data_IF_257528436109
#
_entry.id   IF_257528436109
#
_cell.length_a   1.000
_cell.length_b   1.000
_cell.length_c   1.000
_cell.angle_alpha   90.00
_cell.angle_beta   90.00
_cell.angle_gamma   90.00
#
_symmetry.space_group_name_H-M   'P 1'
#
loop_
_entity.id
_entity.type
_entity.pdbx_description
1 polymer ?
#
# COMPACT_ATOMS: atom_id res chain seq x y z
N UNK A 1 -3.77 1.95 14.39
CA UNK A 1 -2.23 1.38 14.38
C UNK A 1 -1.81 1.65 13.03
N UNK A 2 -0.78 2.13 12.88
CA UNK A 2 -0.48 2.95 11.63
C UNK A 2 1.27 1.74 11.12
N UNK A 3 0.72 1.48 9.90
CA UNK A 3 1.73 0.64 9.18
C UNK A 3 1.98 0.99 8.22
N UNK A 4 3.42 0.77 7.56
CA UNK A 4 3.72 1.03 6.17
C UNK A 4 4.16 0.30 5.85
N UNK A 5 3.98 -0.29 4.23
CA UNK A 5 4.54 -1.74 3.80
C UNK A 5 5.68 -1.32 2.44
N UNK A 6 7.04 -1.12 2.67
CA UNK A 6 7.94 -0.54 2.18
C UNK A 6 8.17 -1.61 0.93
N UNK A 7 7.60 -1.12 -0.25
CA UNK A 7 7.48 -1.70 -1.48
C UNK A 7 6.00 -2.31 -1.71
N UNK A 8 5.77 -1.74 -2.76
CA UNK A 8 4.59 -2.71 -3.14
C UNK A 8 4.69 -3.48 -4.45
N UNK A 9 5.68 -4.40 -4.13
CA UNK A 9 6.00 -5.84 -4.74
C UNK A 9 5.04 -7.00 -5.18
N UNK A 10 5.01 -8.03 -5.40
CA UNK A 10 4.51 -9.37 -5.28
C UNK A 10 3.71 -8.96 -3.72
N UNK A 11 4.41 -9.61 -2.83
CA UNK A 11 4.35 -10.00 -1.06
C UNK A 11 3.54 -8.49 -0.57
N UNK A 12 4.61 -7.35 -0.92
CA UNK A 12 4.24 -5.97 -0.31
C UNK A 12 2.96 -5.36 -1.13
N UNK A 13 2.63 -5.58 -2.16
CA UNK A 13 1.42 -5.56 -2.53
C UNK A 13 0.24 -5.95 -2.01
N UNK A 14 0.62 -7.06 -2.28
CA UNK A 14 -0.42 -8.38 -1.59
C UNK A 14 -0.96 -8.17 -0.08
N UNK A 15 -0.25 -7.83 0.89
CA UNK A 15 -0.47 -7.97 1.97
C UNK A 15 -1.25 -6.19 2.16
N UNK A 16 -0.29 -5.16 1.49
CA UNK A 16 -0.72 -3.91 1.79
C UNK A 16 -2.22 -4.07 0.96
N UNK A 17 -2.65 -4.47 -0.10
CA UNK A 17 -4.01 -4.80 -0.87
C UNK A 17 -5.14 -5.43 0.81
N UNK A 18 -4.94 -6.20 0.94
CA UNK A 18 -5.68 -7.14 2.10
C UNK A 18 -5.59 -6.32 3.41
N UNK A 19 -4.67 -5.68 3.53
CA UNK A 19 -4.88 -4.78 4.92
C UNK A 19 -5.56 -3.75 4.55
N UNK A 20 -5.47 -3.18 2.99
CA UNK A 20 -6.62 -1.67 3.11
C UNK A 20 -7.97 -2.32 2.90
N UNK A 21 -8.13 -3.43 2.55
CA UNK A 21 -9.53 -4.31 2.45
C UNK A 21 -10.63 -4.03 3.68
N UNK A 22 -9.48 -4.67 4.52
CA UNK A 22 -9.47 -5.01 5.81
C UNK A 22 -10.13 -3.73 6.63
N UNK A 23 -9.50 -2.68 6.33
CA UNK A 23 -9.66 -1.04 7.12
C UNK A 23 -9.80 -0.95 7.98
N UNK A 24 -9.03 -1.74 9.38
CA UNK A 24 -8.79 -1.33 10.67
C UNK A 24 -7.30 -0.89 11.12
N UNK A 25 -6.44 -0.56 10.05
CA UNK A 25 -5.31 0.15 10.37
C UNK A 25 -5.35 1.34 8.74
N UNK A 26 -4.23 2.40 10.00
CA UNK A 26 -3.95 3.28 9.27
C UNK A 26 -2.95 2.83 8.43
N UNK A 27 -2.95 2.88 6.87
CA UNK A 27 -2.14 1.92 5.79
C UNK A 27 -1.03 3.08 5.21
N UNK A 28 -0.50 3.05 5.10
CA UNK A 28 0.60 3.67 3.91
C UNK A 28 1.94 2.49 3.21
N UNK A 29 2.12 2.92 1.87
CA UNK A 29 2.85 2.62 1.09
C UNK A 29 4.03 3.58 0.72
N UNK A 30 5.71 2.82 0.90
CA UNK A 30 6.05 3.53 0.32
C UNK A 30 6.75 3.00 -1.10
N UNK A 31 6.34 3.22 -2.44
CA UNK A 31 6.55 3.05 -3.45
C UNK A 31 7.62 3.96 -4.51
N UNK A 32 8.15 3.69 -5.41
CA UNK A 32 8.69 4.85 -6.30
C UNK A 32 8.22 4.50 -7.78
N UNK A 33 9.02 5.71 -8.51
CA UNK A 33 9.03 5.63 -10.14
C UNK A 33 6.72 5.31 -10.37
N UNK A 34 7.08 4.53 -11.81
CA UNK A 34 6.00 4.53 -12.41
C UNK A 34 4.42 3.43 -11.50
N UNK A 35 5.19 2.86 -10.54
CA UNK A 35 3.98 2.14 -9.84
C UNK A 35 3.79 3.51 -8.57
N UNK A 36 4.21 4.30 -8.03
CA UNK A 36 3.90 5.15 -6.80
C UNK A 36 2.63 6.03 -7.61
N UNK A 37 3.01 6.78 -9.04
CA UNK A 37 1.96 7.49 -9.72
C UNK A 37 0.75 6.37 -10.22
N UNK A 38 1.18 5.33 -10.77
CA UNK A 38 -0.27 4.67 -10.82
C UNK A 38 -0.87 4.27 -9.53
N UNK A 39 -0.23 3.56 -8.33
CA UNK A 39 -1.17 3.65 -6.76
C UNK A 39 -2.02 5.05 -6.65
N UNK A 40 -1.70 6.13 -6.85
CA UNK A 40 -1.98 7.35 -6.58
C UNK A 40 -3.11 7.78 -7.13
N UNK A 41 -2.77 7.46 -8.97
CA UNK A 41 -4.12 7.91 -9.63
C UNK A 41 -4.77 6.68 -9.66
N UNK A 42 -4.89 5.27 -9.70
CA UNK A 42 -5.92 4.59 -9.78
C UNK A 42 -6.08 3.71 -8.49
N UNK A 43 -5.87 3.63 -7.40
CA UNK A 43 -5.08 3.09 -6.30
C UNK A 43 -4.27 1.14 -6.27
N UNK A 44 -4.51 1.19 -5.52
CA UNK A 44 -3.46 -0.40 -5.31
C UNK A 44 -4.42 -1.53 -5.52
N UNK A 45 -4.34 -1.78 -6.94
CA UNK A 45 -5.36 -3.36 -7.50
C UNK A 45 -4.84 -4.39 -7.14
N UNK A 46 -5.67 -5.27 -6.67
CA UNK A 46 -5.25 -6.74 -6.18
C UNK A 46 -6.12 -7.91 -7.41
N UNK A 47 -5.38 -8.67 -7.94
CA UNK A 47 -6.72 -9.38 -8.54
C UNK A 47 -6.08 -10.47 -8.01
N UNK A 48 -6.85 -11.22 -7.94
CA UNK A 48 -7.31 -12.90 -7.14
C UNK A 48 -8.37 -13.30 -7.18
N UNK A 49 -8.22 -14.82 -7.20
CA UNK A 49 -9.69 -15.90 -7.55
C UNK A 49 -9.98 -15.06 -8.74
N UNK A 50 -9.81 -14.71 -9.74
CA UNK A 50 -10.34 -14.08 -11.15
C UNK A 50 -11.44 -13.01 -10.48
N UNK A 51 -11.27 -12.17 -8.95
CA UNK A 51 -11.91 -11.13 -8.74
C UNK A 51 -10.89 -10.12 -8.91
N UNK A 52 -11.25 -8.70 -8.78
CA UNK A 52 -10.43 -7.74 -9.13
C UNK A 52 -10.98 -6.63 -8.04
N UNK A 53 -10.20 -6.40 -6.76
CA UNK A 53 -10.33 -5.06 -6.05
C UNK A 53 -9.34 -3.66 -6.18
N UNK A 54 -9.88 -2.85 -5.85
CA UNK A 54 -9.22 -1.68 -5.88
C UNK A 54 -9.51 -1.24 -4.63
N UNK A 55 -8.18 -0.79 -4.21
CA UNK A 55 -8.05 -0.24 -2.69
C UNK A 55 -7.66 1.38 -2.59
N UNK A 56 -7.88 2.42 -1.98
CA UNK A 56 -7.02 3.33 -2.13
C UNK A 56 -6.45 3.42 -1.13
N UNK A 57 -5.46 4.05 -0.88
CA UNK A 57 -4.04 3.83 -0.41
C UNK A 57 -3.19 4.85 -0.23
N UNK A 58 -2.92 5.37 0.93
CA UNK A 58 -1.57 6.85 0.87
C UNK A 58 -0.16 6.17 0.39
N UNK A 59 0.06 6.72 -0.30
CA UNK A 59 1.46 6.20 -0.75
C UNK A 59 2.52 7.45 -1.00
N UNK A 60 3.47 7.45 -0.36
CA UNK A 60 4.51 8.55 -0.75
C UNK A 60 6.09 7.59 -1.19
N UNK A 61 6.49 8.63 -2.03
CA UNK A 61 8.24 8.57 -2.61
C UNK A 61 9.42 8.32 -0.96
N UNK A 62 8.95 8.84 -0.16
CA UNK A 62 10.11 9.29 1.10
C UNK A 62 9.20 8.51 2.43
N UNK A 63 10.11 7.91 3.25
CA UNK A 63 9.08 7.36 4.48
C UNK A 63 8.83 8.37 5.16
N UNK A 64 9.73 9.67 5.36
CA UNK A 64 9.53 11.02 5.94
C UNK A 64 8.23 11.57 5.57
N UNK A 65 7.68 11.42 4.64
CA UNK A 65 6.32 11.85 4.43
C UNK A 65 4.99 11.49 5.13
N UNK A 66 5.50 10.08 5.62
CA UNK A 66 4.66 9.36 6.41
C UNK A 66 4.38 9.47 7.74
N UNK A 67 5.34 9.90 8.41
CA UNK A 67 5.68 9.87 9.51
C UNK A 67 6.16 9.01 10.27
N UNK A 68 5.91 8.66 11.37
CA UNK A 68 5.95 7.74 12.47
C UNK A 68 5.10 6.56 12.61
N UNK A 69 5.66 5.05 12.29
CA UNK A 69 4.66 3.87 12.13
C UNK A 69 5.14 2.89 13.32
N UNK A 70 3.85 2.76 14.04
CA UNK A 70 3.63 1.32 14.83
C UNK A 70 4.73 0.11 14.48
N UNK A 71 4.33 0.10 12.84
CA UNK A 71 4.82 -1.14 12.06
C UNK A 71 5.23 -0.77 10.66
N UNK A 72 6.69 -1.75 10.19
CA UNK A 72 7.27 -1.69 9.25
C UNK A 72 7.16 -2.89 8.37
N UNK A 73 6.46 -3.17 7.18
CA UNK A 73 7.33 -4.31 6.53
C UNK A 73 7.94 -4.29 5.32
N UNK A 74 8.85 -5.09 5.69
CA UNK A 74 10.17 -4.73 4.43
C UNK A 74 9.90 -6.08 3.65
#
# INVERSE_FOLDING_TARGET
MRITVFGAGAIGGYLAAKLAIAGSVDLSIVARGAHLEAIKADGLRLVEDGNETVARVRAAARAEDLGVQDYVVL
#
